data_IF_769149520915
#
_entry.id   IF_769149520915
#
_cell.length_a   1.000
_cell.length_b   1.000
_cell.length_c   1.000
_cell.angle_alpha   90.00
_cell.angle_beta   90.00
_cell.angle_gamma   90.00
#
_symmetry.space_group_name_H-M   'P 1'
#
loop_
_entity.id
_entity.type
_entity.pdbx_description
1 polymer ?
#
# COMPACT_ATOMS: atom_id res chain seq x y z
N UNK A 1 -5.51 -11.56 9.37
CA UNK A 1 -4.42 -11.81 10.37
C UNK A 1 -2.86 -12.06 8.61
N UNK A 2 -2.16 -11.05 8.86
CA UNK A 2 -1.03 -10.99 8.10
C UNK A 2 -0.34 -12.26 8.37
N UNK A 3 0.25 -13.31 7.35
CA UNK A 3 1.27 -14.42 7.72
C UNK A 3 2.48 -14.17 6.07
N UNK A 4 3.36 -14.89 6.37
CA UNK A 4 4.36 -14.79 5.75
C UNK A 4 4.37 -14.90 4.15
N UNK A 5 2.97 -15.64 3.74
CA UNK A 5 2.75 -15.19 2.18
C UNK A 5 2.48 -13.74 1.68
N UNK A 6 1.68 -13.38 2.86
CA UNK A 6 1.05 -11.98 2.30
C UNK A 6 2.25 -10.79 2.49
N UNK A 7 3.43 -11.14 3.88
CA UNK A 7 3.63 -10.28 4.07
C UNK A 7 5.21 -10.22 2.99
N UNK A 8 5.35 -11.38 2.49
CA UNK A 8 6.46 -10.89 0.97
C UNK A 8 5.74 -10.07 0.11
N UNK A 9 4.21 -10.87 -0.80
CA UNK A 9 3.55 -10.25 -1.29
C UNK A 9 3.19 -8.77 -1.51
N UNK A 10 3.34 -8.63 -0.05
CA UNK A 10 2.73 -7.08 0.21
C UNK A 10 4.14 -6.21 0.21
N UNK A 11 5.92 -6.59 0.22
CA UNK A 11 6.47 -5.85 0.11
C UNK A 11 7.16 -5.61 -0.93
N UNK A 12 6.93 -6.44 -2.10
CA UNK A 12 7.08 -6.21 -3.40
C UNK A 12 6.28 -5.53 -4.30
N UNK A 13 5.37 -4.95 -3.55
CA UNK A 13 4.14 -3.83 -4.20
C UNK A 13 4.17 -2.81 -3.85
N UNK A 14 5.66 -2.48 -3.98
CA UNK A 14 5.30 -0.28 -4.38
C UNK A 14 4.53 0.15 -4.88
N UNK A 15 3.37 1.03 -3.76
CA UNK A 15 2.48 1.97 -4.16
C UNK A 15 1.07 1.42 -4.64
N UNK A 16 0.89 0.09 -3.86
CA UNK A 16 -0.67 -0.75 -4.09
C UNK A 16 -0.93 -0.73 -2.89
N UNK A 17 -2.55 -0.53 -2.72
CA UNK A 17 -3.43 0.31 -2.04
C UNK A 17 -2.61 -0.73 -0.30
N UNK A 18 -2.50 -2.04 -0.63
CA UNK A 18 -2.13 -3.51 0.34
C UNK A 18 -0.76 -3.21 0.54
N UNK A 19 -0.26 -1.95 0.14
CA UNK A 19 1.21 -2.01 0.43
C UNK A 19 2.07 -2.34 2.23
N UNK A 20 3.37 -2.79 2.40
CA UNK A 20 3.50 -2.82 3.54
C UNK A 20 5.21 -2.41 3.43
N UNK A 21 5.73 -1.97 4.22
CA UNK A 21 7.49 -1.03 4.28
C UNK A 21 7.85 -1.76 5.82
N UNK A 22 8.75 -2.32 5.40
CA UNK A 22 9.95 -2.76 7.03
C UNK A 22 10.90 -1.63 7.28
N UNK A 23 10.74 -1.03 8.57
CA UNK A 23 11.54 -0.13 9.52
C UNK A 23 12.46 -0.19 10.16
N UNK A 24 13.54 0.39 10.21
CA UNK A 24 14.46 0.36 11.59
C UNK A 24 14.42 1.45 12.14
N UNK A 25 14.12 1.46 13.87
CA UNK A 25 14.52 3.11 14.30
C UNK A 25 15.75 3.61 14.10
N UNK A 26 15.41 4.97 13.95
CA UNK A 26 17.01 5.88 13.31
C UNK A 26 17.92 6.12 14.85
N UNK A 27 17.22 5.55 16.17
CA UNK A 27 17.58 5.33 17.18
C UNK A 27 18.26 4.24 17.91
N UNK A 28 18.04 3.37 17.29
CA UNK A 28 17.64 1.74 18.12
C UNK A 28 17.49 0.72 16.61
N UNK A 29 18.76 0.33 16.50
CA UNK A 29 19.14 -0.44 15.23
C UNK A 29 18.66 -2.10 15.24
N UNK A 30 18.20 -2.25 16.54
CA UNK A 30 17.75 -3.65 16.66
C UNK A 30 15.67 -3.63 16.98
N UNK A 31 15.71 -2.44 16.79
CA UNK A 31 13.86 -2.20 17.18
C UNK A 31 13.35 -2.21 15.50
N UNK A 32 12.43 -3.02 14.92
CA UNK A 32 11.97 -3.20 13.76
C UNK A 32 10.24 -2.86 14.17
N UNK A 33 10.03 -2.08 12.97
CA UNK A 33 8.31 -1.85 12.88
C UNK A 33 8.11 -2.55 11.58
N UNK A 34 6.89 -2.48 11.40
CA UNK A 34 6.05 -2.68 10.09
C UNK A 34 5.33 -1.22 9.90
N UNK A 35 5.39 -1.05 8.90
CA UNK A 35 4.52 0.15 8.21
C UNK A 35 3.30 -0.32 7.18
N UNK A 36 2.43 0.14 6.97
CA UNK A 36 1.58 -0.04 6.38
C UNK A 36 0.10 1.12 6.31
N UNK A 37 -0.06 1.50 4.92
CA UNK A 37 -1.24 2.10 4.79
C UNK A 37 -2.21 2.32 6.07
N UNK A 38 -2.67 3.11 7.05
CA UNK A 38 -3.58 3.31 8.13
C UNK A 38 -4.78 4.03 7.45
N UNK A 39 -5.22 4.20 5.89
CA UNK A 39 -6.14 5.11 5.85
C UNK A 39 -5.85 6.32 4.90
N UNK A 40 -6.60 7.40 5.29
CA UNK A 40 -6.73 8.68 4.63
C UNK A 40 -6.00 9.75 5.48
N UNK A 41 -4.68 9.91 4.69
CA UNK A 41 -3.36 10.29 5.29
C UNK A 41 -2.75 10.47 6.29
N UNK A 42 -3.26 9.01 6.68
CA UNK A 42 -2.54 7.84 8.25
C UNK A 42 -1.45 6.65 7.63
N UNK A 43 -0.81 6.30 8.67
CA UNK A 43 0.33 5.00 7.94
C UNK A 43 -0.14 4.72 9.67
N UNK A 44 -0.80 3.26 9.42
CA UNK A 44 0.29 2.42 10.84
C UNK A 44 1.49 1.74 10.73
N UNK A 45 1.95 2.46 11.84
CA UNK A 45 3.54 2.10 12.34
C UNK A 45 3.47 1.23 13.80
N UNK A 46 3.84 0.28 13.56
CA UNK A 46 3.78 -0.97 14.98
C UNK A 46 5.10 -1.08 14.81
N UNK A 47 5.76 -2.16 16.15
CA UNK A 47 6.92 -2.52 16.19
C UNK A 47 6.49 -4.15 16.24
N UNK A 48 7.65 -4.82 15.45
CA UNK A 48 7.67 -5.76 14.38
C UNK A 48 7.36 -7.04 15.55
N UNK A 49 7.39 -7.14 17.05
CA UNK A 49 7.27 -7.49 17.96
C UNK A 49 5.30 -7.88 18.43
N UNK A 50 4.44 -6.97 17.61
CA UNK A 50 2.96 -7.29 18.04
C UNK A 50 2.33 -7.71 16.64
N UNK A 51 3.41 -8.49 15.81
CA UNK A 51 3.31 -9.57 14.82
C UNK A 51 3.58 -11.19 15.09
N UNK A 52 3.31 -11.98 14.17
CA UNK A 52 3.53 -13.19 14.37
C UNK A 52 4.91 -13.28 14.58
N UNK A 53 5.57 -14.25 15.11
CA UNK A 53 6.92 -14.59 15.00
C UNK A 53 7.70 -14.83 13.49
N UNK A 54 7.26 -15.49 12.72
CA UNK A 54 7.33 -16.04 11.95
C UNK A 54 7.51 -15.05 10.72
N UNK A 55 6.89 -13.67 11.02
CA UNK A 55 6.60 -12.10 9.76
C UNK A 55 8.19 -11.37 10.84
N UNK A 56 8.64 -11.65 11.82
CA UNK A 56 10.20 -10.75 12.36
C UNK A 56 11.18 -11.55 11.74
N UNK A 57 11.11 -13.21 11.58
CA UNK A 57 12.57 -14.08 11.72
C UNK A 57 12.22 -13.98 9.96
N UNK A 58 11.18 -13.89 9.25
CA UNK A 58 10.86 -13.23 7.44
C UNK A 58 12.10 -12.15 7.48
N UNK A 59 11.23 -11.42 7.79
CA UNK A 59 11.69 -9.74 7.81
C UNK A 59 13.41 -9.44 8.31
N UNK A 60 14.18 -10.05 9.21
CA UNK A 60 15.30 -10.72 9.48
C UNK A 60 16.30 -11.60 8.54
N UNK A 61 15.69 -12.49 7.71
CA UNK A 61 16.65 -13.42 6.81
C UNK A 61 16.44 -11.88 5.73
N UNK A 62 15.45 -11.55 5.24
CA UNK A 62 15.73 -11.06 4.48
C UNK A 62 16.45 -9.49 4.05
N UNK A 63 16.81 -9.27 5.42
CA UNK A 63 17.88 -8.34 5.21
C UNK A 63 19.29 -8.92 5.73
N UNK A 64 19.21 -9.96 5.86
CA UNK A 64 20.47 -10.96 6.21
C UNK A 64 21.16 -11.13 4.87
N UNK A 65 20.14 -11.74 4.01
CA UNK A 65 19.95 -11.91 2.34
C UNK A 65 20.30 -10.15 1.65
N UNK A 66 20.14 -9.53 1.88
CA UNK A 66 20.34 -7.69 1.53
C UNK A 66 19.37 -7.98 0.33
N UNK A 67 18.29 -8.89 0.55
CA UNK A 67 16.72 -8.81 -0.37
C UNK A 67 16.12 -7.19 0.20
N UNK A 68 15.85 -6.95 1.65
CA UNK A 68 15.87 -5.27 2.65
C UNK A 68 16.76 -4.80 2.51
N UNK A 69 17.40 -3.66 2.34
CA UNK A 69 18.51 -2.48 2.35
C UNK A 69 17.94 -1.08 2.74
N UNK A 70 18.79 -0.58 3.09
CA UNK A 70 18.35 1.01 3.57
C UNK A 70 19.55 1.48 2.33
N UNK A 71 18.79 2.69 1.51
CA UNK A 71 18.95 3.40 0.38
C UNK A 71 20.19 4.02 0.71
N UNK A 72 20.94 4.86 0.09
CA UNK A 72 21.91 5.95 -0.08
C UNK A 72 21.36 7.01 0.24
N UNK A 73 21.49 7.75 1.29
CA UNK A 73 20.64 8.69 2.02
C UNK A 73 18.94 8.56 2.17
N UNK A 74 18.76 7.39 2.55
CA UNK A 74 17.10 7.39 3.00
C UNK A 74 16.81 8.34 3.75
N UNK A 75 15.61 8.79 3.66
CA UNK A 75 15.21 9.98 4.27
C UNK A 75 14.25 9.47 5.50
N UNK A 76 14.45 9.70 6.87
CA UNK A 76 14.36 9.57 7.79
C UNK A 76 12.39 9.27 7.67
N UNK A 77 11.23 8.99 8.26
CA UNK A 77 9.82 8.52 8.42
C UNK A 77 9.88 8.95 9.53
N UNK A 78 9.34 10.29 9.70
CA UNK A 78 9.21 10.72 11.24
C UNK A 78 7.62 9.93 12.13
N UNK A 79 8.03 9.35 13.07
CA UNK A 79 6.98 8.78 13.51
C UNK A 79 6.79 9.23 15.25
N UNK A 80 5.64 9.49 15.16
CA UNK A 80 5.26 10.20 16.87
C UNK A 80 6.45 9.98 17.80
N UNK A 81 6.36 11.05 18.95
CA UNK A 81 7.38 10.80 20.05
C UNK A 81 8.79 10.98 19.93
N UNK A 82 8.81 12.46 18.48
CA UNK A 82 10.41 12.53 17.97
C UNK A 82 11.21 11.05 17.45
N UNK A 83 10.53 9.88 17.80
CA UNK A 83 11.09 8.96 16.49
C UNK A 83 10.98 8.80 15.40
N UNK A 84 12.05 7.91 14.90
CA UNK A 84 12.38 8.38 13.28
C UNK A 84 12.53 7.10 13.00
N UNK A 85 12.03 6.49 11.71
CA UNK A 85 12.74 5.19 11.43
C UNK A 85 12.80 5.48 9.44
N UNK A 86 13.90 4.52 9.31
CA UNK A 86 14.56 4.44 8.05
C UNK A 86 13.90 2.82 7.61
N UNK A 87 12.97 3.51 6.36
CA UNK A 87 12.43 2.40 5.72
C UNK A 87 13.48 2.07 4.55
N UNK A 88 13.77 0.35 5.16
CA UNK A 88 13.61 -0.48 3.86
C UNK A 88 13.35 -0.71 1.94
N UNK A 89 14.04 -0.85 1.46
CA UNK A 89 13.84 -0.74 0.13
C UNK A 89 13.94 -2.07 -0.37
N UNK A 90 13.33 -2.95 -1.67
CA UNK A 90 13.19 -4.11 -1.52
C UNK A 90 14.31 -4.32 -2.78
N UNK A 91 14.97 -5.10 -3.02
CA UNK A 91 15.85 -5.29 -4.24
C UNK A 91 15.74 -5.16 -5.34
N UNK A 92 14.31 -5.52 -5.44
CA UNK A 92 13.81 -5.26 -6.77
C UNK A 92 13.16 -3.81 -7.58
N UNK A 93 12.91 -3.39 -6.69
CA UNK A 93 12.89 -1.85 -6.69
C UNK A 93 14.11 -1.05 -7.59
N UNK A 94 15.22 -1.48 -7.48
CA UNK A 94 16.13 -1.29 -7.97
C UNK A 94 16.89 -0.80 -9.50
N UNK A 95 15.85 -1.81 -10.27
CA UNK A 95 16.25 -2.49 -11.32
C UNK A 95 15.16 -1.29 -12.01
N UNK A 96 13.95 -1.04 -11.82
CA UNK A 96 12.93 -0.19 -12.51
C UNK A 96 13.91 1.15 -12.38
N UNK A 97 13.78 1.77 -14.13
CA UNK A 97 15.11 2.45 -14.22
C UNK A 97 14.12 3.99 -13.37
N UNK A 98 14.55 4.99 -13.17
CA UNK A 98 14.31 6.08 -12.12
C UNK A 98 13.21 6.60 -13.01
N UNK A 99 13.18 7.26 -13.99
CA UNK A 99 12.20 7.39 -15.20
C UNK A 99 10.46 6.96 -15.20
N UNK A 100 10.70 5.51 -14.88
CA UNK A 100 9.17 4.65 -14.47
C UNK A 100 8.90 4.90 -13.08
N UNK A 101 10.17 5.49 -11.92
CA UNK A 101 9.56 5.67 -10.40
C UNK A 101 9.08 7.07 -10.63
N UNK A 102 8.91 7.78 -11.14
CA UNK A 102 8.61 9.34 -11.33
C UNK A 102 6.71 9.12 -11.96
N UNK A 103 6.41 8.46 -12.58
CA UNK A 103 5.24 8.11 -12.61
C UNK A 103 4.57 7.62 -11.00
N UNK A 104 4.10 8.49 -10.34
CA UNK A 104 3.41 7.78 -9.06
C UNK A 104 2.26 7.36 -9.30
N UNK A 105 2.51 5.48 -9.67
CA UNK A 105 1.47 4.95 -9.93
C UNK A 105 0.59 4.31 -8.64
N UNK A 106 -0.26 5.64 -8.98
CA UNK A 106 -1.57 5.56 -7.79
C UNK A 106 -2.48 4.27 -8.56
N UNK A 107 -2.84 3.43 -8.04
CA UNK A 107 -3.86 2.42 -8.24
C UNK A 107 -5.36 2.92 -8.45
N UNK A 108 -6.14 2.92 -8.99
CA UNK A 108 -7.72 4.07 -9.02
C UNK A 108 -8.44 3.48 -7.89
N UNK A 109 -7.92 2.28 -7.28
CA UNK A 109 -8.98 2.13 -6.06
C UNK A 109 -8.22 2.81 -4.77
N UNK A 110 -6.83 2.88 -4.81
CA UNK A 110 -6.02 3.06 -3.71
C UNK A 110 -6.90 4.27 -2.58
N UNK A 111 -7.71 5.46 -3.64
CA UNK A 111 -8.53 6.43 -3.02
C UNK A 111 -9.01 5.60 -2.03
N UNK A 112 -10.32 4.71 -2.17
CA UNK A 112 -11.21 3.88 -2.04
C UNK A 112 -10.92 3.36 -0.49
N UNK A 113 -9.69 2.27 -0.72
CA UNK A 113 -9.06 1.56 0.19
C UNK A 113 -8.98 2.15 1.59
N UNK A 114 -7.89 3.51 1.09
CA UNK A 114 -7.85 4.39 2.39
C UNK A 114 -8.88 4.59 3.22
N UNK A 115 -10.51 5.31 2.24
CA UNK A 115 -11.47 5.55 2.62
C UNK A 115 -12.13 4.42 3.74
N UNK A 116 -12.50 3.12 3.13
CA UNK A 116 -12.31 2.13 3.68
C UNK A 116 -11.92 1.52 5.10
N UNK A 117 -10.44 1.49 5.57
CA UNK A 117 -9.58 1.48 6.01
C UNK A 117 -9.85 2.59 7.53
N UNK A 118 -10.14 4.03 6.95
CA UNK A 118 -10.30 5.62 7.37
C UNK A 118 -11.74 4.98 8.49
N UNK A 119 -12.56 4.25 7.57
CA UNK A 119 -13.98 3.79 8.37
C UNK A 119 -13.71 2.47 9.15
N UNK A 120 -12.86 1.87 9.21
CA UNK A 120 -12.26 0.61 9.99
C UNK A 120 -13.51 -0.56 8.92
N UNK A 121 -14.17 -0.66 8.12
CA UNK A 121 -14.56 -1.24 7.65
C UNK A 121 -14.15 -2.53 6.53
N UNK A 122 -14.56 -3.50 7.24
CA UNK A 122 -14.21 -5.23 6.53
C UNK A 122 -13.85 -5.35 5.05
N UNK A 123 -13.31 -5.85 4.50
CA UNK A 123 -13.45 -6.05 2.84
C UNK A 123 -15.12 -6.25 2.41
N UNK A 124 -16.07 -7.29 3.27
CA UNK A 124 -17.03 -7.81 2.91
C UNK A 124 -18.22 -6.56 3.15
N UNK A 125 -18.13 -5.99 3.88
CA UNK A 125 -18.65 -4.52 3.97
C UNK A 125 -18.81 -3.42 2.82
N UNK A 126 -17.16 -3.95 2.57
CA UNK A 126 -16.76 -2.52 1.07
C UNK A 126 -17.33 -3.02 0.33
N UNK A 127 -17.03 -4.31 -0.10
CA UNK A 127 -17.76 -4.96 -1.65
C UNK A 127 -19.09 -4.58 -1.43
N UNK A 128 -19.73 -4.92 -0.57
CA UNK A 128 -21.13 -4.53 -0.26
C UNK A 128 -21.54 -3.58 -0.99
N UNK A 129 -21.15 -2.31 -0.11
CA UNK A 129 -21.48 -1.04 -0.42
C UNK A 129 -21.01 -0.44 -2.14
N UNK A 130 -20.11 -1.02 -2.58
CA UNK A 130 -19.63 -0.81 -4.05
C UNK A 130 -20.74 -1.64 -4.63
N UNK A 131 -21.29 -2.32 -3.90
CA UNK A 131 -22.30 -3.53 -4.96
C UNK A 131 -21.49 -4.14 -5.83
N UNK A 132 -20.41 -4.78 -5.62
CA UNK A 132 -19.54 -5.38 -6.27
C UNK A 132 -19.60 -7.45 -5.21
N UNK A 133 -19.47 -8.12 -6.42
CA UNK A 133 -18.89 -9.38 -5.74
C UNK A 133 -17.56 -9.15 -4.99
N UNK A 134 -17.17 -10.43 -4.32
CA UNK A 134 -15.87 -10.31 -3.80
C UNK A 134 -14.76 -10.36 -5.04
N UNK A 135 -15.11 -11.33 -5.99
CA UNK A 135 -13.97 -11.68 -6.71
C UNK A 135 -13.43 -10.30 -7.71
N UNK A 136 -15.30 -9.41 -7.91
CA UNK A 136 -14.68 -8.11 -8.71
C UNK A 136 -13.93 -7.17 -7.24
N UNK A 137 -14.20 -7.13 -6.17
CA UNK A 137 -13.51 -6.14 -5.56
C UNK A 137 -11.70 -6.45 -5.78
N UNK A 138 -11.34 -7.99 -5.44
CA UNK A 138 -10.69 -8.00 -5.32
C UNK A 138 -10.04 -7.59 -6.87
N UNK A 139 -10.61 -8.16 -8.56
CA UNK A 139 -9.78 -7.56 -9.51
C UNK A 139 -9.96 -5.58 -9.37
N UNK A 140 -10.89 -5.55 -8.22
CA UNK A 140 -11.00 -4.16 -8.32
C UNK A 140 -9.78 -3.47 -7.53
N UNK A 141 -9.18 -3.89 -6.60
CA UNK A 141 -7.78 -3.47 -5.90
C UNK A 141 -6.63 -3.96 -6.73
N UNK A 142 -6.71 -4.52 -7.24
CA UNK A 142 -5.52 -4.99 -8.06
C UNK A 142 -5.57 -4.35 -9.55
N UNK A 143 -6.32 -3.15 -9.51
CA UNK A 143 -6.96 -2.11 -10.54
C UNK A 143 -6.81 -3.60 -12.11
N UNK A 144 -7.30 -4.68 -11.95
CA UNK A 144 -8.04 -5.11 -13.55
C UNK A 144 -9.30 -5.15 -13.38
N UNK A 145 -10.26 -4.52 -12.62
CA UNK A 145 -11.48 -4.03 -12.93
C UNK A 145 -12.27 -3.23 -14.14
N UNK A 146 -13.26 -3.55 -15.08
CA UNK A 146 -13.22 -2.40 -16.12
C UNK A 146 -14.20 -1.53 -14.79
N UNK A 147 -13.76 -0.40 -15.19
CA UNK A 147 -14.45 1.04 -14.27
C UNK A 147 -15.25 1.27 -15.58
N UNK A 148 -16.83 1.48 -14.70
CA UNK A 148 -17.52 1.89 -15.46
C UNK A 148 -18.07 3.48 -14.81
N UNK A 149 -19.29 4.21 -14.74
CA UNK A 149 -19.80 4.89 -14.51
C UNK A 149 -20.77 5.04 -13.41
N UNK A 150 -21.20 3.89 -13.68
CA UNK A 150 -21.80 3.70 -12.21
C UNK A 150 -21.24 3.11 -11.06
N UNK A 151 -19.80 2.58 -11.16
CA UNK A 151 -19.22 2.20 -10.51
C UNK A 151 -18.33 3.83 -9.71
N UNK A 152 -18.49 4.32 -10.58
CA UNK A 152 -17.61 5.97 -10.30
C UNK A 152 -19.24 6.78 -9.68
N UNK A 153 -20.16 6.18 -9.88
CA UNK A 153 -21.37 7.40 -8.92
C UNK A 153 -21.53 6.96 -7.81
N UNK A 154 -21.66 4.92 -7.40
CA UNK A 154 -20.99 4.31 -6.37
C UNK A 154 -20.00 5.01 -5.60
N UNK A 155 -18.55 5.13 -5.86
CA UNK A 155 -17.57 5.51 -5.66
C UNK A 155 -18.13 6.86 -4.96
N UNK A 156 -18.56 8.25 -5.57
CA UNK A 156 -18.80 9.40 -5.05
C UNK A 156 -19.74 9.51 -3.91
N UNK A 157 -20.61 9.11 -3.97
CA UNK A 157 -21.98 8.41 -2.98
C UNK A 157 -21.28 7.93 -1.84
N UNK A 158 -20.46 7.07 -1.98
CA UNK A 158 -19.89 6.48 -0.55
C UNK A 158 -18.59 7.44 0.09
N UNK A 159 -17.81 7.81 -1.01
CA UNK A 159 -16.78 8.71 -0.23
C UNK A 159 -16.72 10.28 0.04
N UNK A 160 -18.13 10.63 -0.71
CA UNK A 160 -18.20 11.89 -0.82
C UNK A 160 -16.83 12.90 -1.47
N UNK A 161 -16.22 12.27 -2.28
CA UNK A 161 -15.09 12.53 -3.46
C UNK A 161 -15.88 12.65 -4.94
N UNK A 162 -15.60 14.23 -5.01
CA UNK A 162 -16.35 14.50 -6.57
C UNK A 162 -15.95 13.13 -7.95
N UNK A 163 -17.17 13.43 -8.43
CA UNK A 163 -17.14 12.46 -9.83
C UNK A 163 -16.18 12.79 -10.72
N UNK A 164 -15.97 14.27 -10.81
CA UNK A 164 -14.67 14.68 -12.08
C UNK A 164 -13.32 14.24 -11.48
N UNK A 165 -13.18 14.02 -10.22
CA UNK A 165 -12.07 13.20 -9.36
C UNK A 165 -12.09 11.70 -9.86
N UNK A 166 -13.29 10.87 -9.49
CA UNK A 166 -12.60 9.69 -10.12
C UNK A 166 -12.66 9.64 -11.85
N UNK A 167 -13.32 10.66 -12.21
CA UNK A 167 -13.41 10.28 -13.82
C UNK A 167 -11.44 10.75 -14.12
N UNK A 168 -10.92 11.93 -13.54
CA UNK A 168 -9.68 12.48 -13.69
C UNK A 168 -8.79 10.84 -13.35
N UNK A 169 -9.21 9.95 -12.40
CA UNK A 169 -8.49 8.95 -12.22
C UNK A 169 -8.58 7.62 -12.98
N UNK A 170 -9.63 7.54 -13.27
CA UNK A 170 -10.25 6.69 -14.56
C UNK A 170 -9.28 7.05 -15.80
N UNK A 171 -9.30 8.22 -16.38
CA UNK A 171 -8.50 8.56 -17.60
C UNK A 171 -7.18 8.20 -17.52
N UNK A 172 -6.58 8.28 -16.39
CA UNK A 172 -5.50 8.16 -16.47
C UNK A 172 -5.28 6.88 -15.96
N UNK A 173 -5.17 5.53 -15.66
CA UNK A 173 -6.02 4.29 -15.41
C UNK A 173 -5.49 3.90 -17.01
N UNK A 174 -6.75 4.59 -17.90
CA UNK A 174 -6.86 3.97 -19.58
C UNK A 174 -5.63 4.21 -20.25
N UNK A 175 -5.11 5.56 -19.91
CA UNK A 175 -3.86 6.08 -20.78
C UNK A 175 -2.89 5.37 -20.70
N UNK A 176 -2.86 4.51 -19.34
CA UNK A 176 -1.45 4.05 -18.81
C UNK A 176 -1.57 2.41 -19.74
N UNK A 177 -3.24 1.49 -19.17
CA UNK A 177 -3.55 0.51 -19.80
C UNK A 177 -2.88 0.67 -21.25
N UNK A 178 -3.07 1.47 -22.58
CA UNK A 178 -2.92 1.56 -24.12
C UNK A 178 -1.78 1.91 -24.07
N UNK A 179 -0.01 1.63 -22.83
CA UNK A 179 1.17 1.63 -23.27
C UNK A 179 1.68 0.86 -22.44
N UNK A 180 1.27 0.20 -22.07
CA UNK A 180 1.95 -1.21 -21.37
C UNK A 180 1.47 -2.55 -22.49
#
# INVERSE_FOLDING_TARGET
>A
MLNVEKFKARLIRSNHPDWLHVGVDSKDESQLFIIVNGGMANINCAPIELYAEEIKNCALEMIAQEQLYLKVNEKPLHIGLGRSIYCYAFKEDEYLPQSETNDRYFYFSSLFIRWQRTHELSDKQAHERLGLTAKEFHLFREDELEINQALINKLTEITGVSERFWQNRWKQKTIRNKYK
#
